data_IF_344446916567
#
_entry.id   IF_344446916567
#
_cell.length_a   1.000
_cell.length_b   1.000
_cell.length_c   1.000
_cell.angle_alpha   90.00
_cell.angle_beta   90.00
_cell.angle_gamma   90.00
#
_symmetry.space_group_name_H-M   'P 1'
#
loop_
_entity.id
_entity.type
_entity.pdbx_description
1 polymer ?
#
# COMPACT_ATOMS: atom_id res chain seq x y z
N UNK A 1 9.84 27.33 15.73
CA UNK A 1 10.87 28.34 14.82
C UNK A 1 12.00 27.84 15.20
N UNK A 2 12.71 27.06 14.00
CA UNK A 2 13.72 26.95 14.46
C UNK A 2 15.18 27.40 14.05
N UNK A 3 16.68 28.12 14.65
CA UNK A 3 17.39 28.44 15.15
C UNK A 3 18.69 27.31 14.92
N UNK A 4 19.35 27.60 13.26
CA UNK A 4 20.15 27.24 12.79
C UNK A 4 21.46 27.69 12.63
N UNK A 5 22.80 26.92 13.24
CA UNK A 5 23.72 28.27 13.50
C UNK A 5 24.92 26.81 13.24
N UNK A 6 26.34 27.31 12.26
CA UNK A 6 27.21 26.69 12.24
C UNK A 6 28.27 26.66 13.38
N UNK A 7 28.32 25.17 13.73
CA UNK A 7 29.32 24.71 14.86
C UNK A 7 29.94 23.98 14.31
N UNK A 8 31.61 23.96 15.38
CA UNK A 8 32.46 23.34 14.99
C UNK A 8 32.54 22.34 16.25
N UNK A 9 33.86 21.14 15.86
CA UNK A 9 33.42 19.85 16.52
C UNK A 9 33.06 19.41 18.08
N UNK A 10 33.21 20.87 18.38
CA UNK A 10 32.94 20.83 19.96
C UNK A 10 31.52 21.71 20.54
N UNK A 11 30.98 21.85 19.20
CA UNK A 11 29.11 22.49 19.49
C UNK A 11 29.44 24.06 19.47
N UNK A 12 30.37 24.66 19.53
CA UNK A 12 30.84 26.50 19.98
C UNK A 12 30.44 26.49 18.39
N UNK A 13 29.46 27.96 18.29
CA UNK A 13 29.13 28.65 17.09
C UNK A 13 30.40 28.70 16.74
N UNK A 14 30.71 28.11 15.11
CA UNK A 14 32.03 28.89 14.16
C UNK A 14 31.74 30.06 13.70
N UNK A 15 30.46 30.75 13.58
CA UNK A 15 30.27 31.55 12.87
C UNK A 15 28.95 31.95 13.06
N UNK A 16 29.15 33.18 13.69
CA UNK A 16 27.76 33.89 14.03
C UNK A 16 27.10 35.08 13.48
N UNK A 17 28.04 35.15 11.97
CA UNK A 17 27.42 36.43 10.92
C UNK A 17 26.30 35.42 10.07
N UNK A 18 26.23 34.17 10.30
CA UNK A 18 25.50 33.08 9.40
C UNK A 18 24.70 32.31 10.38
N UNK A 19 23.22 33.07 10.38
CA UNK A 19 22.33 32.39 11.41
C UNK A 19 20.82 32.03 10.10
N UNK A 20 20.25 31.05 10.21
CA UNK A 20 19.47 30.36 9.80
C UNK A 20 17.76 30.26 10.18
N UNK A 21 16.63 30.87 10.29
CA UNK A 21 15.80 31.21 11.03
C UNK A 21 14.54 30.56 10.24
N UNK A 22 14.57 29.53 10.69
CA UNK A 22 13.18 28.69 9.45
C UNK A 22 11.77 28.58 10.62
N UNK A 23 10.82 28.78 9.95
CA UNK A 23 9.50 28.66 10.40
C UNK A 23 9.06 27.81 9.82
N UNK A 24 8.12 26.77 10.58
CA UNK A 24 7.20 25.53 10.06
C UNK A 24 5.84 26.06 9.89
N UNK A 25 5.16 27.11 8.94
CA UNK A 25 3.69 27.75 9.34
C UNK A 25 2.89 26.33 9.68
N UNK A 26 3.04 24.97 9.18
CA UNK A 26 1.69 24.04 9.21
C UNK A 26 1.70 23.85 10.95
N UNK A 27 3.52 24.24 11.34
CA UNK A 27 2.99 23.69 12.88
C UNK A 27 2.43 25.07 13.52
N UNK A 28 2.38 26.01 13.28
CA UNK A 28 1.53 26.88 14.43
C UNK A 28 0.51 26.61 14.35
N UNK A 29 -0.66 26.38 15.26
CA UNK A 29 -1.78 26.15 15.17
C UNK A 29 -2.16 27.02 16.39
N UNK A 30 -1.88 28.32 17.10
CA UNK A 30 -2.27 29.04 17.94
C UNK A 30 -3.45 29.80 17.12
N UNK A 31 -4.28 30.28 18.32
CA UNK A 31 -5.75 30.66 17.90
C UNK A 31 -5.37 32.17 18.61
N UNK A 32 -6.39 33.30 18.09
CA UNK A 32 -6.14 34.45 18.45
C UNK A 32 -6.28 35.19 20.28
N UNK A 33 -6.28 33.80 21.04
CA UNK A 33 -6.60 34.00 22.28
C UNK A 33 -4.87 33.61 22.97
N UNK A 34 -4.48 33.35 22.14
CA UNK A 34 -3.37 32.10 22.70
C UNK A 34 -1.33 32.98 22.06
N UNK A 35 -2.09 34.03 21.29
CA UNK A 35 -0.48 34.76 21.07
C UNK A 35 -0.21 35.73 22.02
N UNK A 36 1.29 34.90 22.85
CA UNK A 36 1.73 35.75 24.25
C UNK A 36 2.81 36.23 23.99
N UNK A 37 3.22 35.91 22.33
CA UNK A 37 4.72 36.63 22.25
C UNK A 37 4.54 37.17 21.00
N UNK A 38 5.65 38.92 20.25
CA UNK A 38 5.07 39.58 19.01
C UNK A 38 5.47 38.58 17.94
N UNK A 39 6.30 37.68 17.96
CA UNK A 39 6.80 36.42 17.03
C UNK A 39 5.42 35.63 16.81
N UNK A 40 4.20 34.58 17.71
CA UNK A 40 3.09 34.39 17.72
C UNK A 40 2.26 35.23 16.75
N UNK A 41 2.18 36.49 16.97
CA UNK A 41 0.86 37.62 16.75
C UNK A 41 1.21 37.59 15.04
N UNK A 42 3.03 37.90 14.93
CA UNK A 42 3.54 37.99 12.85
C UNK A 42 3.01 36.83 12.42
N UNK A 43 3.49 35.68 13.37
CA UNK A 43 3.01 33.95 12.56
C UNK A 43 1.45 33.81 12.03
N UNK A 44 0.85 34.52 13.45
CA UNK A 44 -0.82 34.38 13.20
C UNK A 44 -0.95 35.89 12.45
N UNK A 45 -0.78 36.50 11.79
CA UNK A 45 -1.31 38.10 10.80
C UNK A 45 -0.59 36.78 9.32
N UNK A 46 0.27 36.26 9.50
CA UNK A 46 0.84 35.77 7.79
C UNK A 46 0.29 34.96 7.62
N UNK A 47 -0.35 34.00 8.38
CA UNK A 47 -0.73 32.42 8.36
C UNK A 47 -2.01 32.90 8.19
N UNK A 48 -2.87 33.69 8.01
CA UNK A 48 -4.73 33.94 8.33
C UNK A 48 -4.55 35.01 7.66
N UNK A 49 -3.72 35.77 6.95
CA UNK A 49 -3.91 37.19 5.77
C UNK A 49 -4.55 37.16 4.82
N UNK A 50 -4.48 36.11 3.97
CA UNK A 50 -5.62 35.94 3.10
C UNK A 50 -7.10 35.91 3.46
N UNK A 51 -7.75 35.46 4.95
CA UNK A 51 -8.81 35.32 5.64
C UNK A 51 -9.39 37.02 5.66
N UNK A 52 -8.05 38.23 6.18
CA UNK A 52 -8.70 38.78 6.99
C UNK A 52 -9.34 39.68 5.97
N UNK A 53 -10.66 39.75 6.26
CA UNK A 53 -11.58 41.38 5.73
C UNK A 53 -11.59 42.63 5.88
N UNK A 54 -11.17 42.77 7.37
CA UNK A 54 -10.76 44.31 7.58
C UNK A 54 -9.83 43.51 9.21
N UNK A 55 -8.70 44.72 9.04
CA UNK A 55 -8.23 44.31 10.70
C UNK A 55 -8.53 44.34 11.88
N UNK A 56 -7.89 42.46 12.74
CA UNK A 56 -8.47 42.93 13.86
C UNK A 56 -8.06 43.47 14.60
N UNK A 57 -8.85 43.53 16.15
CA UNK A 57 -8.68 44.78 16.97
C UNK A 57 -7.56 44.74 17.85
N UNK A 58 -6.84 43.11 17.73
CA UNK A 58 -5.90 42.68 18.71
C UNK A 58 -4.12 42.80 17.49
N UNK A 59 -4.47 43.65 16.32
CA UNK A 59 -3.19 44.14 15.56
C UNK A 59 -3.28 45.84 14.92
N UNK A 60 -4.00 46.26 16.23
CA UNK A 60 -4.23 47.84 16.22
C UNK A 60 -3.17 48.69 16.19
N UNK A 61 -1.68 48.26 16.26
CA UNK A 61 -0.21 48.74 15.96
C UNK A 61 0.03 49.19 14.94
N UNK A 62 0.62 49.87 15.12
CA UNK A 62 1.26 50.95 13.39
C UNK A 62 2.14 50.14 12.61
N UNK A 63 2.55 49.31 13.03
CA UNK A 63 3.36 48.38 12.21
C UNK A 63 2.70 47.16 11.59
N UNK A 64 1.21 46.19 12.16
CA UNK A 64 0.54 45.43 11.58
C UNK A 64 -0.23 46.48 10.49
N UNK A 65 -0.56 47.54 11.01
CA UNK A 65 -1.66 48.52 10.28
C UNK A 65 -0.89 49.05 8.67
N UNK A 66 0.48 49.35 8.99
CA UNK A 66 1.23 49.09 7.67
C UNK A 66 1.32 48.15 6.90
N UNK A 67 1.72 47.03 7.54
CA UNK A 67 1.99 45.72 6.64
C UNK A 67 0.31 45.24 6.24
N UNK A 68 -0.61 45.88 6.49
CA UNK A 68 -1.78 45.57 6.27
C UNK A 68 -2.11 46.24 4.92
N UNK A 69 -1.86 47.64 5.28
CA UNK A 69 -2.26 48.47 3.82
C UNK A 69 -1.38 48.18 2.77
N UNK A 70 -0.35 47.52 2.97
CA UNK A 70 0.70 47.37 2.19
C UNK A 70 0.59 45.90 1.37
N UNK A 71 -0.18 45.38 2.22
CA UNK A 71 -0.76 43.86 1.63
C UNK A 71 -1.42 43.71 0.89
N UNK A 72 -2.87 45.13 1.35
CA UNK A 72 -3.83 45.08 0.85
C UNK A 72 -3.53 44.97 -1.17
N UNK A 73 -3.83 43.97 -1.57
CA UNK A 73 -4.19 43.69 -3.12
C UNK A 73 -4.40 45.51 -4.08
N UNK A 74 -5.67 46.13 -3.68
CA UNK A 74 -6.33 47.06 -4.01
C UNK A 74 -5.16 48.10 -3.81
N UNK A 75 -4.07 48.33 -3.02
CA UNK A 75 -3.28 49.37 -3.09
C UNK A 75 -2.27 48.87 -4.05
N UNK A 76 -2.19 48.09 -4.77
CA UNK A 76 -1.30 47.75 -5.56
C UNK A 76 -1.23 48.54 -6.86
N UNK A 77 0.16 49.04 -7.53
CA UNK A 77 0.11 49.51 -8.59
C UNK A 77 0.15 48.72 -9.76
N UNK A 78 0.01 49.38 -10.83
CA UNK A 78 0.21 48.50 -12.03
C UNK A 78 1.11 47.15 -11.70
N UNK A 79 2.30 48.23 -11.84
CA UNK A 79 3.62 47.18 -11.59
C UNK A 79 3.86 45.61 -10.70
N UNK A 80 3.21 46.19 -9.12
CA UNK A 80 3.02 45.12 -8.47
C UNK A 80 1.78 44.07 -8.91
N UNK A 81 0.71 44.45 -9.33
CA UNK A 81 0.00 43.85 -9.83
C UNK A 81 0.39 42.78 -10.73
N UNK A 82 0.94 43.43 -12.30
CA UNK A 82 1.94 42.34 -12.79
C UNK A 82 3.26 41.39 -12.63
N UNK A 83 3.37 41.70 -11.22
CA UNK A 83 4.58 40.87 -10.99
C UNK A 83 4.04 39.84 -9.79
N UNK A 84 2.62 40.25 -9.16
CA UNK A 84 1.80 39.20 -8.37
C UNK A 84 1.08 38.32 -9.05
N UNK A 85 0.73 38.35 -9.98
CA UNK A 85 0.01 37.69 -11.34
C UNK A 85 1.03 36.55 -12.04
N UNK A 86 1.89 37.25 -12.15
CA UNK A 86 3.51 36.25 -13.01
C UNK A 86 3.95 35.27 -11.47
N UNK A 87 3.80 35.87 -10.78
CA UNK A 87 3.95 35.02 -9.79
C UNK A 87 3.12 34.00 -9.39
N UNK A 88 1.71 33.78 -9.35
CA UNK A 88 0.46 33.17 -9.50
C UNK A 88 0.44 32.53 -10.34
N UNK A 89 1.12 32.86 -12.04
CA UNK A 89 1.00 32.23 -13.10
C UNK A 89 2.21 30.58 -12.79
N UNK A 90 3.68 31.39 -12.47
CA UNK A 90 4.37 30.49 -12.22
C UNK A 90 4.47 29.35 -10.77
N UNK A 91 3.10 30.14 -9.58
CA UNK A 91 2.70 29.23 -9.08
C UNK A 91 1.77 27.75 -9.17
N UNK A 92 0.51 28.47 -10.32
CA UNK A 92 0.44 27.15 -10.74
C UNK A 92 0.63 26.49 -11.98
N UNK A 93 2.06 26.77 -12.55
CA UNK A 93 2.62 26.19 -13.59
C UNK A 93 3.23 25.15 -12.82
N UNK A 94 4.16 25.53 -11.80
CA UNK A 94 4.25 24.04 -10.78
C UNK A 94 3.61 23.78 -9.98
N UNK A 95 2.21 23.69 -9.59
CA UNK A 95 1.72 23.42 -9.42
C UNK A 95 1.11 22.08 -10.28
N UNK A 96 0.27 22.65 -11.27
CA UNK A 96 -0.09 21.97 -12.60
C UNK A 96 1.02 20.53 -13.30
N UNK A 97 2.14 20.78 -13.06
CA UNK A 97 3.31 19.78 -12.68
C UNK A 97 3.55 18.64 -12.47
N UNK A 98 3.80 19.14 -11.36
CA UNK A 98 3.32 18.66 -9.66
C UNK A 98 2.48 17.30 -10.03
N UNK A 99 1.07 17.63 -9.76
CA UNK A 99 0.19 17.33 -10.09
C UNK A 99 -0.07 16.22 -11.05
N UNK A 100 0.11 16.48 -12.40
CA UNK A 100 0.49 15.69 -13.73
C UNK A 100 1.70 14.53 -12.67
N UNK A 101 2.50 14.83 -12.38
CA UNK A 101 3.67 14.20 -12.35
C UNK A 101 3.21 12.76 -10.91
N UNK A 102 2.01 13.41 -10.13
CA UNK A 102 1.72 12.65 -8.98
C UNK A 102 0.52 11.58 -9.73
N UNK A 103 0.03 12.14 -10.73
CA UNK A 103 -1.37 11.06 -11.11
C UNK A 103 -0.70 10.15 -11.84
N UNK A 104 0.05 10.79 -12.84
CA UNK A 104 0.99 9.91 -14.09
C UNK A 104 1.53 8.58 -13.40
N UNK A 105 2.22 8.80 -11.94
CA UNK A 105 2.78 7.86 -11.46
C UNK A 105 2.08 6.90 -10.77
N UNK A 106 0.58 7.58 -10.25
CA UNK A 106 -0.57 6.55 -9.40
C UNK A 106 -0.95 5.44 -10.26
N UNK A 107 -1.21 6.21 -11.69
CA UNK A 107 -1.91 5.48 -13.22
C UNK A 107 -0.83 4.29 -13.38
N UNK A 108 0.62 4.70 -13.63
CA UNK A 108 1.45 3.79 -13.93
C UNK A 108 2.28 2.85 -12.63
N UNK A 109 2.16 2.88 -11.48
CA UNK A 109 2.31 2.36 -10.13
C UNK A 109 1.23 1.31 -10.53
N UNK A 110 -0.07 1.66 -10.94
CA UNK A 110 -1.19 1.18 -10.41
C UNK A 110 -1.10 -0.04 -11.75
N UNK A 111 -0.85 0.40 -12.86
CA UNK A 111 -1.39 -0.49 -14.57
C UNK A 111 -0.04 -1.72 -13.91
N UNK A 112 1.19 -1.25 -13.77
CA UNK A 112 2.38 -1.91 -13.12
C UNK A 112 1.85 -3.47 -12.18
N UNK A 113 1.01 -2.87 -11.14
CA UNK A 113 0.80 -3.66 -10.43
C UNK A 113 0.09 -4.69 -10.45
N UNK A 114 -1.13 -4.09 -11.29
CA UNK A 114 -1.97 -5.13 -11.56
C UNK A 114 -1.30 -6.25 -12.81
N UNK A 115 -0.58 -5.77 -13.69
CA UNK A 115 -0.13 -6.37 -14.85
C UNK A 115 1.31 -7.07 -13.99
N UNK A 116 1.34 -7.26 -13.30
CA UNK A 116 2.76 -8.11 -12.50
C UNK A 116 2.01 -9.20 -11.79
N UNK A 117 0.63 -8.67 -10.65
CA UNK A 117 -0.05 -9.45 -9.70
C UNK A 117 -0.53 -10.54 -10.46
N UNK A 118 -0.68 -9.68 -11.66
CA UNK A 118 -2.15 -11.14 -12.57
C UNK A 118 -0.84 -12.33 -13.18
N UNK A 119 0.22 -11.81 -13.56
CA UNK A 119 1.01 -13.10 -13.93
C UNK A 119 1.62 -13.73 -13.46
N UNK A 120 2.00 -13.14 -12.35
CA UNK A 120 2.43 -13.41 -10.41
C UNK A 120 1.62 -15.36 -10.53
N UNK A 121 0.11 -13.73 -10.11
CA UNK A 121 -1.14 -14.81 -9.99
C UNK A 121 -1.25 -16.12 -10.75
N UNK A 122 -1.36 -15.86 -12.04
CA UNK A 122 -1.65 -16.88 -13.27
C UNK A 122 -0.61 -18.14 -13.00
N UNK A 123 0.80 -17.44 -13.34
CA UNK A 123 1.91 -18.67 -13.15
C UNK A 123 2.38 -19.83 -12.08
N UNK A 124 1.88 -18.69 -10.72
CA UNK A 124 1.84 -20.02 -9.42
C UNK A 124 0.46 -20.76 -9.54
N UNK A 125 -0.62 -19.98 -9.71
CA UNK A 125 -1.93 -20.63 -9.41
C UNK A 125 -1.99 -21.99 -11.06
N UNK A 126 -1.18 -21.61 -12.13
CA UNK A 126 -1.19 -23.03 -12.98
C UNK A 126 0.09 -24.08 -12.65
N UNK A 127 0.86 -23.54 -11.94
CA UNK A 127 1.97 -24.18 -11.70
C UNK A 127 1.41 -25.32 -10.03
N UNK A 128 0.85 -24.80 -9.21
CA UNK A 128 0.32 -25.17 -8.20
C UNK A 128 -0.87 -26.58 -8.07
N UNK A 129 -1.76 -26.00 -9.60
CA UNK A 129 -3.04 -26.88 -9.66
C UNK A 129 -2.77 -27.65 -10.52
N UNK A 130 -1.42 -28.10 -11.45
CA UNK A 130 -1.08 -28.60 -12.56
C UNK A 130 -0.12 -29.87 -11.14
N UNK A 131 0.95 -29.41 -10.29
CA UNK A 131 1.48 -29.92 -9.45
C UNK A 131 0.66 -30.55 -8.66
N UNK A 132 -0.48 -30.06 -8.08
CA UNK A 132 -1.33 -30.28 -7.43
C UNK A 132 -2.58 -31.64 -7.88
N UNK A 133 -3.06 -31.32 -9.03
CA UNK A 133 -3.82 -32.55 -10.05
C UNK A 133 -3.22 -33.68 -10.08
N UNK A 134 -1.77 -33.74 -10.65
CA UNK A 134 -1.12 -34.55 -11.37
C UNK A 134 -0.39 -35.63 -9.77
N UNK A 135 -0.28 -34.88 -9.04
CA UNK A 135 0.03 -35.63 -8.00
C UNK A 135 -1.53 -36.34 -7.22
N UNK A 136 -2.18 -36.07 -7.05
CA UNK A 136 -3.60 -36.46 -6.13
C UNK A 136 -4.37 -37.42 -8.05
N UNK A 137 -4.22 -37.12 -8.63
CA UNK A 137 -4.27 -38.30 -9.92
C UNK A 137 -4.21 -39.42 -10.13
N UNK A 138 -2.14 -39.13 -9.82
CA UNK A 138 -1.48 -40.55 -9.66
C UNK A 138 -1.12 -41.59 -8.89
N UNK A 139 -1.54 -40.62 -7.04
CA UNK A 139 -1.44 -41.30 -6.35
C UNK A 139 -3.21 -42.15 -6.43
N UNK A 140 -3.97 -41.72 -6.28
CA UNK A 140 -5.28 -42.21 -6.91
C UNK A 140 -5.32 -42.83 -7.28
N UNK A 141 -4.98 -42.92 -9.21
CA UNK A 141 -5.15 -43.70 -9.82
C UNK A 141 -4.61 -45.05 -9.97
N UNK A 142 -3.52 -45.10 -9.07
CA UNK A 142 -2.10 -46.11 -8.56
C UNK A 142 -2.72 -47.22 -7.19
N UNK A 143 -3.50 -46.18 -6.53
CA UNK A 143 -4.09 -47.01 -5.33
C UNK A 143 -5.03 -47.74 -5.69
N UNK A 144 -5.84 -47.07 -6.51
CA UNK A 144 -7.62 -47.27 -6.87
C UNK A 144 -7.59 -48.94 -7.99
N UNK A 145 -6.37 -48.58 -8.88
CA UNK A 145 -5.89 -50.24 -10.19
C UNK A 145 -5.06 -51.08 -9.18
N UNK A 146 -4.93 -51.17 -8.30
CA UNK A 146 -3.61 -52.25 -7.44
C UNK A 146 -4.62 -52.58 -6.52
N UNK A 147 -5.39 -51.82 -5.94
CA UNK A 147 -6.47 -52.82 -5.19
C UNK A 147 -7.64 -53.30 -5.93
N UNK A 148 -8.26 -52.71 -7.29
CA UNK A 148 -8.75 -53.52 -7.98
C UNK A 148 -8.46 -54.60 -8.40
N UNK A 149 -7.34 -54.82 -8.94
CA UNK A 149 -6.23 -55.40 -9.82
C UNK A 149 -6.24 -56.66 -9.11
N UNK A 150 -5.63 -56.33 -7.78
CA UNK A 150 -5.61 -57.36 -6.90
C UNK A 150 -6.43 -58.08 -6.48
N UNK A 151 -8.06 -57.33 -6.00
CA UNK A 151 -9.37 -57.90 -5.73
C UNK A 151 -10.01 -58.97 -6.93
N UNK A 152 -9.48 -57.95 -8.34
CA UNK A 152 -9.77 -59.10 -9.40
C UNK A 152 -9.18 -60.71 -9.46
N UNK A 153 -7.91 -60.44 -9.20
CA UNK A 153 -6.83 -61.18 -9.49
C UNK A 153 -7.53 -62.76 -8.15
N UNK A 154 -7.64 -62.11 -6.82
CA UNK A 154 -8.06 -62.81 -6.27
C UNK A 154 -9.08 -63.33 -6.69
N UNK A 155 -10.45 -63.21 -7.39
CA UNK A 155 -11.77 -63.53 -7.20
C UNK A 155 -11.80 -64.42 -8.78
N UNK A 156 -10.61 -64.06 -9.52
CA UNK A 156 -10.44 -65.59 -10.63
C UNK A 156 -9.93 -66.61 -10.29
N UNK A 157 -8.70 -66.43 -9.24
CA UNK A 157 -7.54 -67.79 -8.45
C UNK A 157 -9.12 -68.43 -8.07
N UNK A 158 -10.16 -67.66 -6.79
CA UNK A 158 -11.05 -68.18 -6.00
C UNK A 158 -12.19 -69.09 -6.98
N UNK A 159 -12.91 -68.34 -8.52
CA UNK A 159 -13.49 -68.90 -8.99
C UNK A 159 -12.78 -70.47 -9.85
N UNK A 160 -11.60 -70.04 -10.50
CA UNK A 160 -11.09 -71.12 -11.04
C UNK A 160 -11.03 -72.66 -10.37
N UNK A 161 -10.50 -72.33 -9.09
CA UNK A 161 -10.60 -73.36 -7.62
C UNK A 161 -11.57 -73.71 -7.41
N UNK A 162 -13.02 -73.31 -7.49
CA UNK A 162 -14.10 -73.77 -7.29
C UNK A 162 -14.44 -74.74 -8.22
N UNK A 163 -14.37 -74.28 -9.23
CA UNK A 163 -14.35 -74.76 -10.86
C UNK A 163 -13.72 -76.07 -10.54
N UNK A 164 -12.48 -76.38 -10.34
CA UNK A 164 -11.78 -77.17 -10.17
C UNK A 164 -11.94 -78.49 -9.00
N UNK A 165 -12.99 -78.31 -8.11
CA UNK A 165 -13.99 -79.24 -6.94
C UNK A 165 -13.01 -78.93 -5.81
N UNK A 166 -12.22 -77.96 -5.48
CA UNK A 166 -11.90 -78.10 -4.75
C UNK A 166 -12.58 -77.59 -3.26
N UNK A 167 -12.32 -77.76 -2.06
CA UNK A 167 -13.56 -77.19 -0.77
C UNK A 167 -13.55 -76.45 -0.48
N UNK A 168 -14.53 -75.48 -0.34
CA UNK A 168 -14.82 -74.40 0.34
C UNK A 168 -14.30 -73.37 1.18
N UNK A 169 -13.52 -74.22 1.95
CA UNK A 169 -12.93 -73.91 3.50
C UNK A 169 -11.59 -73.95 3.09
N UNK A 170 -10.98 -74.51 1.88
CA UNK A 170 -9.32 -74.75 1.84
C UNK A 170 -9.42 -73.46 0.59
N UNK A 171 -10.34 -72.91 -0.06
CA UNK A 171 -10.51 -71.48 -1.14
C UNK A 171 -10.75 -70.67 0.35
N UNK A 172 -11.47 -70.68 1.27
CA UNK A 172 -11.24 -69.45 2.17
C UNK A 172 -10.13 -69.09 2.53
N UNK A 173 -9.31 -70.81 3.83
CA UNK A 173 -7.99 -70.27 3.60
C UNK A 173 -7.09 -69.92 2.82
N UNK A 174 -7.05 -69.85 1.47
CA UNK A 174 -6.07 -69.85 0.50
C UNK A 174 -6.09 -68.29 -0.07
N UNK A 175 -7.40 -67.84 -0.61
CA UNK A 175 -7.60 -66.52 -1.00
C UNK A 175 -8.18 -65.38 -0.60
N UNK A 176 -8.55 -65.65 0.99
CA UNK A 176 -8.64 -64.82 2.52
C UNK A 176 -10.15 -64.90 2.04
N UNK A 177 -10.93 -64.70 1.49
CA UNK A 177 -12.49 -64.71 0.82
C UNK A 177 -13.28 -65.15 2.12
N UNK A 178 -14.69 -64.59 2.08
CA UNK A 178 -15.57 -65.20 3.35
C UNK A 178 -16.33 -66.48 2.37
N UNK A 179 -16.70 -67.54 2.95
CA UNK A 179 -17.36 -68.54 2.71
C UNK A 179 -18.38 -68.25 1.74
N UNK A 180 -19.52 -66.95 2.30
CA UNK A 180 -20.47 -66.51 1.76
C UNK A 180 -20.10 -65.70 0.54
N UNK A 181 -19.20 -64.97 0.52
CA UNK A 181 -18.52 -64.54 -1.23
C UNK A 181 -18.11 -65.35 -2.13
N UNK A 182 -17.30 -66.76 -1.61
CA UNK A 182 -17.13 -68.17 -2.19
C UNK A 182 -18.34 -68.75 -2.76
N UNK A 183 -19.41 -68.96 -1.82
CA UNK A 183 -20.58 -69.40 -2.48
C UNK A 183 -21.31 -68.69 -3.64
N UNK A 184 -21.37 -67.35 -3.49
CA UNK A 184 -21.87 -66.44 -5.06
C UNK A 184 -20.98 -66.30 -5.91
N UNK A 185 -19.40 -66.89 -5.92
CA UNK A 185 -19.32 -66.99 -7.12
C UNK A 185 -18.97 -67.39 -7.96
#
# INVERSE_FOLDING_TARGET
>A
VHTIKLKNQHGKVFYDKLTYIYLEMPNFGKLEYGLATRLDQWLYFIKNLEDFQQIPAIFKDEVFTQAFEKAELANFKQDDLDRYEYSLKVFRDNKATYDYAIETAREEGTSKGIAEGMAQGLSQGLTQGISQGLTQGLTQGISQGLTQGITEGILKVAKALKASGIATDIIAATTGLSIAEIEKL
#
